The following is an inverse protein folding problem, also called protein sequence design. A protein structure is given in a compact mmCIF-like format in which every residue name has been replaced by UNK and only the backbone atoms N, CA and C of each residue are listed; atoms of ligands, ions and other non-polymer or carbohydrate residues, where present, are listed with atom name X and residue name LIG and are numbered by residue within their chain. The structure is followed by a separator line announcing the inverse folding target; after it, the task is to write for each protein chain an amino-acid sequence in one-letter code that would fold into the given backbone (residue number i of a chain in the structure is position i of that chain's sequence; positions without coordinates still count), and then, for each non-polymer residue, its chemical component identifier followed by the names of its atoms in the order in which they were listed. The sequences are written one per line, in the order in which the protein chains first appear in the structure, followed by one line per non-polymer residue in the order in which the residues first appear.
data_IF_473549848099
#
_entry.id   IF_473549848099
#
_cell.length_a   1.000
_cell.length_b   1.000
_cell.length_c   1.000
_cell.angle_alpha   90.00
_cell.angle_beta   90.00
_cell.angle_gamma   90.00
#
_symmetry.space_group_name_H-M   'P 1'
#
loop_
_entity.id
_entity.type
_entity.pdbx_description
1 polymer ?
#
# COMPACT_ATOMS: atom_id res chain seq x y z
N UNK A 1 -7.68 8.79 -12.87
CA UNK A 1 -7.27 7.66 -11.46
C UNK A 1 -8.29 6.91 -11.77
N UNK A 2 -7.41 5.51 -12.07
CA UNK A 2 -8.27 4.13 -12.30
C UNK A 2 -9.39 4.04 -10.98
N UNK A 3 -9.87 2.87 -11.30
CA UNK A 3 -10.62 2.28 -10.10
C UNK A 3 -9.87 1.23 -9.48
N UNK A 4 -10.37 1.25 -8.26
CA UNK A 4 -9.58 0.12 -7.18
C UNK A 4 -10.09 -1.24 -6.99
N UNK A 5 -9.44 -2.23 -7.08
CA UNK A 5 -10.28 -3.37 -6.65
C UNK A 5 -10.80 -3.66 -4.88
N UNK A 6 -11.82 -2.88 -4.59
CA UNK A 6 -12.71 -2.96 -3.75
C UNK A 6 -12.21 -4.11 -2.62
N UNK A 7 -11.64 -5.26 -2.52
CA UNK A 7 -10.95 -5.73 -1.68
C UNK A 7 -9.52 -5.73 -1.34
N UNK A 8 -8.92 -6.15 -2.39
CA UNK A 8 -7.22 -5.63 -2.19
C UNK A 8 -6.66 -4.41 -2.10
N UNK A 9 -7.66 -3.54 -2.92
CA UNK A 9 -7.53 -1.95 -3.04
C UNK A 9 -6.63 -1.80 -4.20
N UNK A 10 -5.90 -2.67 -4.77
CA UNK A 10 -5.10 -2.67 -6.54
C UNK A 10 -5.80 -2.13 -7.08
N UNK A 11 -4.59 -1.31 -8.14
CA UNK A 11 -5.93 -0.58 -9.46
C UNK A 11 -6.04 -1.81 -10.43
N UNK A 12 -7.26 -1.13 -10.74
CA UNK A 12 -8.34 -2.16 -11.80
C UNK A 12 -7.47 -2.08 -13.09
N UNK A 13 -7.37 -3.20 -14.37
CA UNK A 13 -7.16 -3.18 -15.23
C UNK A 13 -7.72 -1.78 -16.09
N UNK A 14 -7.48 -1.59 -16.90
CA UNK A 14 -8.63 -0.80 -17.87
C UNK A 14 -9.61 -0.97 -18.87
N UNK A 15 -10.49 -0.86 -18.23
CA UNK A 15 -12.30 -1.48 -18.82
C UNK A 15 -11.93 -1.51 -19.95
N UNK A 16 -12.52 -2.09 -20.92
CA UNK A 16 -13.37 -2.40 -22.06
C UNK A 16 -14.43 -1.13 -22.61
N UNK A 17 -14.53 -0.40 -23.57
CA UNK A 17 -15.60 0.48 -23.60
C UNK A 17 -17.04 -0.59 -23.00
N UNK A 18 -17.15 -1.48 -23.47
CA UNK A 18 -18.66 -2.71 -23.01
C UNK A 18 -18.22 -3.76 -22.45
N UNK A 19 -19.21 -3.80 -21.23
CA UNK A 19 -19.52 -4.59 -20.18
C UNK A 19 -19.92 -3.60 -19.11
N UNK A 20 -19.64 -4.84 -17.35
CA UNK A 20 -19.93 -3.86 -16.08
C UNK A 20 -18.82 -3.83 -16.07
N UNK A 21 -19.01 -2.41 -15.34
CA UNK A 21 -17.81 -1.99 -14.62
C UNK A 21 -17.16 -3.45 -13.21
N UNK A 22 -15.95 -3.46 -13.65
CA UNK A 22 -15.23 -4.38 -12.78
C UNK A 22 -15.16 -3.66 -11.45
N UNK A 23 -15.36 -4.73 -10.39
CA UNK A 23 -15.02 -4.28 -8.87
C UNK A 23 -14.24 -5.14 -8.15
N UNK A 24 -13.74 -6.18 -8.65
CA UNK A 24 -12.74 -6.88 -8.28
C UNK A 24 -11.37 -7.23 -9.27
N UNK A 25 -10.65 -7.10 -8.78
CA UNK A 25 -9.23 -7.49 -10.09
C UNK A 25 -9.10 -9.27 -10.60
N UNK A 26 -9.82 -10.14 -9.27
CA UNK A 26 -9.80 -11.31 -9.67
C UNK A 26 -10.99 -12.09 -8.83
N UNK A 27 -11.47 -13.08 -8.93
CA UNK A 27 -12.74 -13.98 -8.40
C UNK A 27 -12.21 -14.58 -7.13
N UNK A 28 -11.20 -14.61 -7.00
CA UNK A 28 -10.74 -14.92 -5.38
C UNK A 28 -10.58 -13.57 -4.78
N UNK A 29 -10.64 -11.74 -5.13
CA UNK A 29 -11.32 -11.24 -4.63
C UNK A 29 -12.49 -10.54 -4.41
N UNK A 30 -13.37 -11.38 -5.01
CA UNK A 30 -14.78 -11.56 -5.01
C UNK A 30 -15.14 -12.13 -3.87
N UNK A 31 -14.63 -13.26 -3.60
CA UNK A 31 -15.00 -14.58 -3.07
C UNK A 31 -14.61 -14.24 -1.43
N UNK A 32 -13.27 -13.25 -0.99
CA UNK A 32 -12.68 -12.96 0.09
C UNK A 32 -13.84 -11.73 0.67
N UNK A 33 -13.96 -10.94 -0.05
CA UNK A 33 -14.85 -10.01 0.30
C UNK A 33 -16.01 -10.11 0.75
N UNK A 34 -16.92 -11.09 -0.03
CA UNK A 34 -18.01 -12.01 0.71
C UNK A 34 -17.90 -12.58 1.90
N UNK A 35 -16.85 -13.68 1.86
CA UNK A 35 -16.69 -13.76 3.43
C UNK A 35 -16.28 -12.68 4.49
N UNK A 36 -15.54 -12.03 4.41
CA UNK A 36 -14.89 -10.61 5.14
C UNK A 36 -16.67 -9.84 5.53
N UNK A 37 -18.00 -9.73 4.50
CA UNK A 37 -18.65 -9.24 4.89
C UNK A 37 -19.42 -10.35 6.15
N UNK A 38 -19.53 -11.59 5.49
CA UNK A 38 -20.26 -12.17 6.62
C UNK A 38 -19.39 -12.15 8.02
N UNK A 39 -18.52 -12.21 7.78
CA UNK A 39 -17.48 -12.20 9.10
C UNK A 39 -17.76 -10.59 10.06
N UNK A 40 -17.51 -9.69 8.97
CA UNK A 40 -18.25 -8.32 10.07
C UNK A 40 -19.54 -8.37 10.36
N UNK A 41 -20.62 -8.91 9.38
CA UNK A 41 -21.68 -9.12 10.17
C UNK A 41 -22.05 -9.73 11.81
N UNK A 42 -21.30 -10.58 11.92
CA UNK A 42 -21.26 -11.64 13.10
C UNK A 42 -20.46 -10.40 14.26
N UNK A 43 -19.70 -9.79 13.95
CA UNK A 43 -18.43 -9.44 14.93
C UNK A 43 -18.14 -7.71 14.89
N UNK A 44 -19.49 -7.20 14.13
CA UNK A 44 -19.64 -5.73 14.61
C UNK A 44 -19.28 -4.83 13.67
N UNK A 45 -18.30 -4.97 13.07
CA UNK A 45 -17.60 -4.17 12.32
C UNK A 45 -18.28 -3.55 10.58
N UNK A 46 -17.73 -2.39 11.26
CA UNK A 46 -18.69 -1.59 9.87
C UNK A 46 -17.85 -2.28 8.54
N UNK A 47 -18.84 -1.47 7.43
CA UNK A 47 -18.48 -1.62 6.03
C UNK A 47 -17.13 -1.36 5.28
N UNK A 48 -16.53 0.04 6.03
CA UNK A 48 -15.12 0.26 5.96
C UNK A 48 -14.17 0.05 6.90
N UNK A 49 -14.75 -1.38 7.45
CA UNK A 49 -13.66 -1.88 8.31
C UNK A 49 -12.74 -3.06 7.64
N UNK A 50 -11.73 -2.83 7.93
CA UNK A 50 -10.99 -4.16 7.37
C UNK A 50 -9.76 -4.81 8.47
N UNK A 51 -9.41 -6.10 7.97
CA UNK A 51 -8.69 -6.89 9.19
C UNK A 51 -7.26 -7.07 8.44
N UNK A 52 -6.47 -6.66 9.00
CA UNK A 52 -4.89 -6.93 8.26
C UNK A 52 -4.17 -7.62 9.42
N UNK A 53 -3.35 -8.17 9.11
CA UNK A 53 -2.58 -8.83 10.26
C UNK A 53 -1.23 -7.92 10.71
N UNK A 54 -1.30 -8.21 11.81
CA UNK A 54 -0.66 -7.11 12.91
C UNK A 54 1.21 -7.28 12.39
N UNK A 55 1.40 -7.80 12.02
CA UNK A 55 3.27 -8.19 10.94
C UNK A 55 3.06 -7.38 10.02
N UNK A 56 2.08 -7.24 8.80
CA UNK A 56 2.20 -6.68 7.76
C UNK A 56 1.90 -4.99 8.17
N UNK A 57 1.04 -4.66 8.94
CA UNK A 57 1.50 -3.09 9.44
C UNK A 57 2.55 -2.81 10.08
N UNK A 58 2.97 -3.99 11.08
CA UNK A 58 3.98 -3.56 11.58
C UNK A 58 5.17 -2.89 11.16
N UNK A 59 5.35 -4.24 9.24
CA UNK A 59 6.45 -3.83 8.74
C UNK A 59 6.22 -2.66 7.65
N UNK A 60 4.47 -2.50 7.37
CA UNK A 60 4.91 -1.47 6.60
C UNK A 60 5.02 0.31 7.48
N UNK A 61 4.71 -0.04 8.55
CA UNK A 61 5.25 1.35 9.33
C UNK A 61 6.56 1.28 10.05
N UNK A 62 7.35 0.39 9.57
CA UNK A 62 9.00 0.16 10.04
C UNK A 62 9.32 0.84 8.06
N UNK A 63 9.03 0.64 7.29
CA UNK A 63 9.02 1.14 6.39
C UNK A 63 9.20 2.71 6.38
N UNK A 64 7.73 3.22 6.48
CA UNK A 64 7.54 4.38 6.96
C UNK A 64 8.47 5.16 7.43
N UNK A 65 8.64 4.54 8.53
CA UNK A 65 9.29 5.34 9.61
C UNK A 65 11.09 5.51 8.71
N UNK A 66 11.37 4.16 8.48
CA UNK A 66 12.63 4.65 7.30
C UNK A 66 12.63 5.34 6.21
N UNK A 67 11.93 5.60 5.46
CA UNK A 67 11.47 6.70 4.30
C UNK A 67 11.34 8.06 4.84
N UNK A 68 10.23 7.99 5.95
CA UNK A 68 10.84 9.32 6.84
C UNK A 68 12.05 10.20 7.55
N UNK A 69 12.42 9.13 8.42
CA UNK A 69 14.65 9.28 8.70
C UNK A 69 15.53 9.47 7.44
N UNK A 70 14.58 8.68 6.13
CA UNK A 70 15.67 9.16 4.79
C UNK A 70 15.24 10.67 4.23
N UNK A 71 13.86 10.95 4.08
CA UNK A 71 13.88 12.29 3.57
C UNK A 71 14.35 13.54 4.28
N UNK A 72 14.46 13.02 6.17
CA UNK A 72 15.01 13.86 6.74
C UNK A 72 16.56 13.93 6.74
N UNK A 73 17.01 13.02 6.79
CA UNK A 73 18.15 13.05 6.25
C UNK A 73 19.19 13.81 5.14
N UNK A 74 17.95 13.54 3.91
CA UNK A 74 18.17 14.41 2.53
C UNK A 74 18.33 15.72 2.79
N UNK A 75 17.02 16.15 2.90
CA UNK A 75 17.00 17.99 3.56
C UNK A 75 18.37 18.04 4.10
N UNK A 76 18.55 17.93 5.42
CA UNK A 76 19.50 18.03 5.99
C UNK A 76 20.80 18.36 5.42
N UNK A 77 21.38 17.29 4.93
CA UNK A 77 22.56 16.83 3.84
C UNK A 77 23.04 17.67 2.88
N UNK A 78 21.29 18.14 2.15
CA UNK A 78 21.48 19.16 1.12
C UNK A 78 21.05 20.37 1.46
N UNK A 79 20.76 20.82 1.84
CA UNK A 79 21.06 22.30 3.17
C UNK A 79 22.72 22.44 3.10
N UNK A 80 23.53 21.27 3.92
CA UNK A 80 24.97 21.99 4.33
C UNK A 80 25.52 22.13 2.88
N UNK A 81 25.48 20.64 2.14
CA UNK A 81 26.64 20.51 0.17
C UNK A 81 25.57 19.93 -0.30
N UNK A 82 25.58 20.84 -1.63
CA UNK A 82 24.96 20.11 -3.29
C UNK A 82 25.74 19.86 -4.13
N UNK A 83 27.00 19.24 -4.21
CA UNK A 83 27.43 19.04 -4.98
C UNK A 83 27.32 17.62 -5.63
N UNK A 84 27.65 17.40 -6.96
CA UNK A 84 27.02 16.48 -8.03
C UNK A 84 27.26 15.41 -7.15
N UNK A 85 28.31 15.13 -6.20
CA UNK A 85 28.34 13.93 -5.37
C UNK A 85 27.42 13.84 -4.66
N UNK A 86 26.93 15.16 -3.60
CA UNK A 86 25.58 14.97 -2.73
C UNK A 86 24.55 14.47 -2.98
N UNK A 87 24.12 14.95 -4.19
CA UNK A 87 22.87 14.92 -4.54
C UNK A 87 22.95 13.51 -5.51
N UNK A 88 24.28 12.83 -5.73
CA UNK A 88 23.94 11.49 -6.37
C UNK A 88 23.53 10.42 -4.83
N UNK A 89 24.92 10.88 -3.36
CA UNK A 89 24.15 10.44 -2.56
C UNK A 89 22.82 10.16 -2.17
N UNK A 90 22.66 11.56 -1.75
CA UNK A 90 21.42 11.39 -1.01
C UNK A 90 20.16 10.94 -1.92
N UNK A 91 20.16 11.00 -3.49
CA UNK A 91 19.23 10.01 -4.41
C UNK A 91 19.17 8.63 -4.00
N UNK A 92 20.56 7.93 -3.95
CA UNK A 92 21.00 6.73 -4.02
C UNK A 92 20.23 6.18 -2.00
N UNK A 93 20.17 7.29 -1.29
CA UNK A 93 20.32 6.69 0.16
C UNK A 93 18.71 6.73 0.30
N UNK A 94 18.13 7.85 -0.60
CA UNK A 94 16.70 8.22 -0.83
C UNK A 94 16.04 6.84 -1.16
N UNK A 95 16.29 6.47 -2.44
CA UNK A 95 15.70 5.11 -3.14
C UNK A 95 15.48 3.69 -2.41
N UNK A 96 16.93 3.86 -1.72
CA UNK A 96 17.60 2.93 -0.68
C UNK A 96 16.32 3.04 0.23
N UNK A 97 15.61 3.80 0.50
CA UNK A 97 14.77 3.72 2.11
C UNK A 97 13.20 3.55 1.47
N UNK A 98 13.36 3.65 0.20
CA UNK A 98 11.89 4.06 -0.64
C UNK A 98 11.38 2.42 -1.25
N UNK A 99 12.35 2.27 -1.70
CA UNK A 99 12.20 0.54 -2.34
C UNK A 99 11.37 -0.44 -1.61
N UNK A 100 11.64 -0.68 -0.32
CA UNK A 100 10.80 -1.89 0.28
C UNK A 100 9.21 -1.21 0.39
N UNK A 101 9.36 -0.30 0.86
CA UNK A 101 8.05 0.96 0.90
C UNK A 101 7.35 0.77 -0.30
N UNK A 102 7.32 0.69 -1.46
CA UNK A 102 7.09 0.41 -3.14
C UNK A 102 7.00 -1.06 -3.62
N UNK A 103 7.75 -2.02 -3.05
CA UNK A 103 7.19 -2.75 -3.01
C UNK A 103 6.37 -3.85 -2.08
N UNK A 104 6.32 -3.14 -1.29
CA UNK A 104 5.06 -3.71 -0.31
C UNK A 104 3.37 -3.18 -0.64
N UNK A 105 2.49 -4.42 -0.21
CA UNK A 105 1.54 -4.18 -0.46
C UNK A 105 0.63 -4.85 0.49
N UNK A 106 0.30 -4.72 1.47
CA UNK A 106 -1.05 -4.99 2.06
C UNK A 106 -2.64 -5.35 1.70
N UNK A 107 -2.78 -6.66 1.75
CA UNK A 107 -4.10 -7.34 1.88
C UNK A 107 -4.99 -7.29 3.33
N UNK A 108 -6.01 -7.23 2.96
CA UNK A 108 -6.39 -7.56 3.69
C UNK A 108 -7.00 -9.02 3.69
N UNK A 109 -7.41 -9.29 5.16
CA UNK A 109 -7.97 -10.94 5.81
C UNK A 109 -9.46 -10.81 5.50
N UNK A 110 -9.91 -11.93 5.57
CA UNK A 110 -11.45 -12.28 5.55
C UNK A 110 -12.17 -12.73 6.77
N UNK A 111 -10.97 -12.36 7.81
CA UNK A 111 -11.76 -12.71 9.16
C UNK A 111 -11.06 -13.74 9.72
N UNK A 112 -10.78 -14.92 9.10
CA UNK A 112 -10.07 -16.23 10.16
C UNK A 112 -9.07 -16.87 9.36
#
# INVERSE_FOLDING_TARGET
MGERCRWCGRPLPTRAATGRPRRFCRAGCRQQAHIARKYAEVHGLGDDDVIIDRLQLEELQGALYCLQAAIEDVDRDLDASRTPQDVDDALRWLLDNARPLAASWIEPKAGS
#
